data_IF_690447232862
#
_entry.id   IF_690447232862
#
_cell.length_a   1.000
_cell.length_b   1.000
_cell.length_c   1.000
_cell.angle_alpha   90.00
_cell.angle_beta   90.00
_cell.angle_gamma   90.00
#
_symmetry.space_group_name_H-M   'P 1'
#
loop_
_entity.id
_entity.type
_entity.pdbx_description
1 polymer ?
#
# COMPACT_ATOMS: atom_id res chain seq x y z
N UNK A 1 1.77 14.63 16.54
CA UNK A 1 0.69 15.68 15.88
C UNK A 1 -0.51 13.97 16.40
N UNK A 2 -1.43 14.78 17.22
CA UNK A 2 -2.83 14.10 17.05
C UNK A 2 -3.55 14.71 15.71
N UNK A 3 -3.78 13.53 15.10
CA UNK A 3 -4.60 13.41 14.00
C UNK A 3 -5.61 13.87 14.04
N UNK A 4 -6.48 15.41 13.88
CA UNK A 4 -7.62 15.88 13.93
C UNK A 4 -8.71 15.25 13.17
N UNK A 5 -8.55 14.13 12.71
CA UNK A 5 -9.46 13.48 12.11
C UNK A 5 -11.19 14.12 12.48
N UNK A 6 -11.98 14.07 11.16
CA UNK A 6 -13.16 14.52 11.49
C UNK A 6 -14.02 13.36 12.64
N UNK A 7 -15.28 13.70 12.92
CA UNK A 7 -16.00 13.09 14.05
C UNK A 7 -15.03 11.61 13.30
N UNK A 8 -15.02 11.06 14.35
CA UNK A 8 -14.39 9.34 14.05
C UNK A 8 -15.04 8.56 13.08
N UNK A 9 -16.22 8.77 13.22
CA UNK A 9 -17.44 7.98 12.19
C UNK A 9 -16.88 8.41 11.03
N UNK A 10 -16.65 9.82 10.44
CA UNK A 10 -16.60 9.86 9.55
C UNK A 10 -15.62 9.21 8.97
N UNK A 11 -14.62 9.63 9.33
CA UNK A 11 -12.92 8.57 8.94
C UNK A 11 -13.07 7.64 8.94
N UNK A 12 -13.92 6.70 9.63
CA UNK A 12 -14.26 5.39 9.41
C UNK A 12 -15.24 4.90 8.53
N UNK A 13 -16.07 5.46 8.64
CA UNK A 13 -16.98 5.24 7.39
C UNK A 13 -16.42 5.62 5.95
N UNK A 14 -15.62 6.83 5.70
CA UNK A 14 -14.83 7.32 4.14
C UNK A 14 -13.97 6.18 4.10
N UNK A 15 -13.27 5.78 5.14
CA UNK A 15 -11.98 4.66 5.07
C UNK A 15 -12.25 3.62 4.45
N UNK A 16 -13.68 2.89 5.04
CA UNK A 16 -14.37 1.63 4.45
C UNK A 16 -14.76 1.87 3.16
N UNK A 17 -15.70 3.04 2.51
CA UNK A 17 -16.22 3.17 1.75
C UNK A 17 -14.96 3.32 0.69
N UNK A 18 -13.71 3.77 0.76
CA UNK A 18 -12.68 3.49 -0.15
C UNK A 18 -11.83 2.06 -0.28
N UNK A 19 -12.18 1.45 0.74
CA UNK A 19 -11.42 -0.04 0.82
C UNK A 19 -12.46 -0.78 -0.19
N UNK A 20 -13.99 -0.83 0.57
CA UNK A 20 -14.60 -1.60 -0.90
C UNK A 20 -14.73 -1.15 -2.09
N UNK A 21 -14.83 0.28 -2.58
CA UNK A 21 -14.23 0.63 -3.75
C UNK A 21 -13.32 0.14 -4.57
N UNK A 22 -12.23 -0.07 -4.05
CA UNK A 22 -11.05 -0.50 -4.45
C UNK A 22 -11.02 -2.21 -4.50
N UNK A 23 -11.42 -2.53 -3.43
CA UNK A 23 -11.76 -4.45 -3.61
C UNK A 23 -13.16 -4.36 -5.40
N UNK A 24 -14.01 -3.42 -5.03
CA UNK A 24 -14.82 -3.98 -6.06
C UNK A 24 -13.92 -3.72 -7.53
N UNK A 25 -13.22 -2.48 -7.71
CA UNK A 25 -11.97 -2.57 -8.83
C UNK A 25 -11.48 -3.76 -9.34
N UNK A 26 -10.69 -3.88 -8.53
CA UNK A 26 -9.96 -5.03 -8.65
C UNK A 26 -11.09 -6.79 -8.79
N UNK A 27 -11.92 -6.77 -8.91
CA UNK A 27 -12.06 -7.67 -8.70
C UNK A 27 -13.18 -7.93 -10.02
N UNK A 28 -13.22 -6.10 -11.06
CA UNK A 28 -14.03 -6.51 -11.87
C UNK A 28 -13.26 -6.68 -13.41
N UNK A 29 -13.52 -6.57 -14.63
CA UNK A 29 -12.13 -7.15 -15.83
C UNK A 29 -11.91 -6.24 -16.02
N UNK A 30 -11.71 -4.46 -15.54
CA UNK A 30 -10.89 -3.23 -16.32
C UNK A 30 -9.71 -3.14 -15.98
N UNK A 31 -8.77 -3.78 -16.29
CA UNK A 31 -7.23 -3.60 -16.60
C UNK A 31 -6.96 -2.29 -16.00
N UNK A 32 -7.88 -1.02 -16.40
CA UNK A 32 -7.16 0.07 -17.18
C UNK A 32 -7.15 0.96 -15.41
N UNK A 33 -8.02 0.29 -14.52
CA UNK A 33 -8.27 1.04 -13.21
C UNK A 33 -7.34 -0.02 -11.86
N UNK A 34 -6.78 -0.97 -12.49
CA UNK A 34 -6.35 -1.66 -11.40
C UNK A 34 -5.04 -1.02 -10.74
N UNK A 35 -3.89 -0.33 -11.23
CA UNK A 35 -2.82 0.35 -10.88
C UNK A 35 -3.03 1.74 -9.92
N UNK A 36 -4.39 2.51 -10.28
CA UNK A 36 -4.92 3.48 -9.11
C UNK A 36 -5.70 2.85 -8.08
N UNK A 37 -6.59 1.41 -8.21
CA UNK A 37 -7.05 1.01 -7.16
C UNK A 37 -6.04 0.35 -6.09
N UNK A 38 -4.76 -0.37 -6.93
CA UNK A 38 -4.01 -1.00 -5.75
C UNK A 38 -3.12 0.11 -4.69
N UNK A 39 -2.74 1.19 -5.76
CA UNK A 39 -2.12 2.36 -5.08
C UNK A 39 -3.03 3.27 -3.48
N UNK A 40 -4.53 3.20 -4.22
CA UNK A 40 -5.38 4.22 -2.84
C UNK A 40 -5.69 2.48 -2.07
N UNK A 41 -5.91 1.52 -2.44
CA UNK A 41 -5.60 0.25 -1.39
C UNK A 41 -4.52 -0.31 -0.77
N UNK A 42 -3.84 0.50 -0.93
CA UNK A 42 -2.32 0.32 0.07
C UNK A 42 -1.87 1.36 0.45
N UNK A 43 -2.80 2.88 0.42
CA UNK A 43 -2.79 3.97 1.17
C UNK A 43 -3.57 3.75 2.75
N UNK A 44 -4.75 3.16 1.87
CA UNK A 44 -6.05 2.41 3.02
C UNK A 44 -5.72 1.85 4.06
N UNK A 45 -4.99 1.02 3.27
CA UNK A 45 -4.42 -0.31 4.51
C UNK A 45 -3.29 0.20 5.40
N UNK A 46 -2.12 1.59 5.22
CA UNK A 46 -1.82 1.95 6.23
C UNK A 46 -1.78 3.20 6.75
N UNK A 47 -3.37 3.19 6.77
CA UNK A 47 -4.19 4.58 7.48
C UNK A 47 -4.44 4.10 8.83
N UNK A 48 -4.42 2.33 9.16
CA UNK A 48 -5.11 1.84 10.47
C UNK A 48 -3.62 1.55 10.57
N UNK A 49 -2.30 2.32 10.45
CA UNK A 49 -1.55 1.55 11.07
C UNK A 49 -0.67 2.29 12.03
N UNK A 50 -0.67 2.25 13.39
CA UNK A 50 0.18 2.42 13.97
C UNK A 50 0.67 1.00 14.83
N UNK A 51 1.17 -0.27 14.49
CA UNK A 51 2.07 -0.74 14.85
C UNK A 51 2.26 -2.45 14.55
N UNK A 52 1.07 -2.63 13.22
CA UNK A 52 0.95 -4.33 13.52
C UNK A 52 1.98 -4.37 11.60
N UNK A 53 2.92 -5.03 11.79
CA UNK A 53 3.60 -5.85 10.63
C UNK A 53 3.00 -6.32 9.63
N UNK A 54 1.96 -6.99 9.96
CA UNK A 54 0.80 -7.97 8.84
C UNK A 54 0.09 -6.99 7.79
N UNK A 55 0.26 -5.08 8.56
CA UNK A 55 -1.13 -4.58 7.80
C UNK A 55 0.34 -3.78 6.66
N UNK A 56 1.35 -3.30 7.14
CA UNK A 56 2.27 -2.94 6.38
C UNK A 56 2.53 -4.15 5.04
N UNK A 57 2.90 -4.82 5.18
CA UNK A 57 2.91 -5.80 4.23
C UNK A 57 1.79 -6.18 3.06
N UNK A 58 0.38 -6.11 3.90
CA UNK A 58 -0.38 -5.70 2.53
C UNK A 58 -0.48 -4.81 1.92
N UNK A 59 0.02 -3.65 2.27
CA UNK A 59 -0.03 -2.26 1.52
C UNK A 59 1.25 -2.76 0.69
N UNK A 60 2.37 -2.90 1.10
CA UNK A 60 3.65 -3.73 0.01
C UNK A 60 2.83 -4.41 -0.61
N UNK A 61 2.38 -5.58 -0.68
CA UNK A 61 1.48 -6.39 -1.39
C UNK A 61 0.96 -5.64 -2.76
N UNK A 62 -0.21 -4.53 -1.79
CA UNK A 62 -0.91 -3.85 -3.05
C UNK A 62 0.04 -3.12 -4.32
N UNK A 63 1.26 -2.51 -3.33
CA UNK A 63 1.89 -1.18 -4.24
C UNK A 63 2.76 -2.17 -4.97
N UNK A 64 3.05 -3.67 -4.56
CA UNK A 64 3.65 -4.87 -5.64
C UNK A 64 3.20 -4.59 -6.92
N UNK A 65 2.11 -5.23 -6.79
CA UNK A 65 0.84 -5.88 -7.56
C UNK A 65 0.81 -4.82 -8.89
N UNK A 66 0.91 -3.22 -8.61
CA UNK A 66 0.67 -2.46 -9.74
C UNK A 66 1.34 -2.34 -10.89
N UNK A 67 2.47 -3.07 -10.79
CA UNK A 67 3.12 -3.39 -12.02
C UNK A 67 3.01 -4.50 -13.04
N UNK A 68 1.73 -5.42 -12.66
CA UNK A 68 1.38 -6.48 -13.02
C UNK A 68 0.12 -6.49 -13.62
N UNK A 69 -0.21 -7.57 -14.58
CA UNK A 69 -1.31 -7.97 -15.19
C UNK A 69 -2.18 -8.82 -14.22
N UNK A 70 -3.00 -8.26 -13.34
CA UNK A 70 -4.20 -9.15 -12.54
C UNK A 70 -5.22 -9.75 -13.60
N UNK A 71 -5.15 -11.28 -13.53
CA UNK A 71 -6.55 -12.14 -13.96
C UNK A 71 -7.58 -11.32 -13.37
N UNK A 72 -8.86 -10.67 -14.83
CA UNK A 72 -10.17 -11.25 -13.81
C UNK A 72 -10.22 -12.32 -13.29
N UNK A 73 -11.17 -12.22 -11.83
CA UNK A 73 -11.84 -13.36 -10.84
C UNK A 73 -12.84 -14.24 -12.17
N UNK A 74 -12.46 -15.62 -12.25
CA UNK A 74 -12.84 -16.16 -13.20
C UNK A 74 -14.49 -16.27 -12.63
N UNK A 75 -15.41 -15.45 -13.80
CA UNK A 75 -16.78 -16.01 -13.13
C UNK A 75 -17.31 -17.20 -12.94
N UNK A 76 -17.88 -17.30 -11.48
CA UNK A 76 -17.80 -18.56 -10.66
C UNK A 76 -18.43 -19.14 -11.78
N UNK A 77 -17.79 -20.41 -12.21
CA UNK A 77 -18.42 -20.60 -13.06
C UNK A 77 -19.79 -21.27 -12.48
N UNK A 78 -20.71 -21.08 -13.40
CA UNK A 78 -22.08 -21.10 -13.24
C UNK A 78 -22.45 -22.67 -13.23
N UNK A 79 -22.82 -23.24 -12.16
CA UNK A 79 -23.28 -24.93 -12.18
C UNK A 79 -24.38 -24.38 -12.86
N UNK A 80 -24.56 -24.87 -14.46
CA UNK A 80 -25.07 -25.05 -15.07
C UNK A 80 -26.02 -26.15 -14.73
N UNK A 81 -26.94 -26.89 -13.59
CA UNK A 81 -27.31 -27.40 -13.26
C UNK A 81 -27.29 -28.53 -13.94
N UNK A 82 -26.66 -29.48 -14.62
CA UNK A 82 -27.11 -30.82 -15.75
C UNK A 82 -28.03 -31.26 -14.98
N UNK A 83 -29.10 -30.76 -15.05
CA UNK A 83 -30.72 -31.69 -15.23
C UNK A 83 -30.44 -33.04 -16.04
N UNK A 84 -29.72 -33.28 -16.13
CA UNK A 84 -29.35 -35.07 -17.29
C UNK A 84 -30.94 -35.63 -17.22
N UNK A 85 -31.71 -34.75 -18.22
CA UNK A 85 -32.06 -35.47 -17.84
C UNK A 85 -32.02 -37.68 -18.89
N UNK A 86 -31.84 -38.03 -17.58
CA UNK A 86 -32.10 -39.23 -17.54
C UNK A 86 -33.31 -39.96 -18.46
N UNK A 87 -33.55 -40.25 -19.63
CA UNK A 87 -34.61 -40.68 -20.15
C UNK A 87 -34.51 -41.63 -19.72
N UNK A 88 -34.59 -42.61 -18.92
CA UNK A 88 -34.68 -43.78 -18.24
C UNK A 88 -35.95 -45.21 -18.84
N UNK A 89 -35.81 -45.83 -20.01
CA UNK A 89 -36.46 -46.45 -20.41
C UNK A 89 -36.16 -47.93 -19.39
N UNK A 90 -37.17 -48.13 -18.55
CA UNK A 90 -36.89 -48.72 -17.68
C UNK A 90 -37.62 -50.13 -18.54
N UNK A 91 -37.29 -51.57 -18.68
CA UNK A 91 -38.16 -52.52 -18.84
C UNK A 91 -38.25 -52.58 -17.02
N UNK A 92 -39.53 -53.67 -17.05
CA UNK A 92 -40.17 -53.90 -15.44
C UNK A 92 -39.27 -55.15 -15.63
N UNK A 93 -38.61 -54.72 -14.10
CA UNK A 93 -38.11 -56.08 -12.89
C UNK A 93 -38.49 -56.40 -12.27
N UNK A 94 -39.31 -57.09 -12.04
CA UNK A 94 -39.96 -57.84 -10.35
C UNK A 94 -39.07 -57.54 -9.29
N UNK A 95 -38.94 -56.97 -8.35
CA UNK A 95 -38.03 -56.97 -7.19
C UNK A 95 -38.51 -57.31 -6.05
N UNK A 96 -38.71 -58.40 -5.36
CA UNK A 96 -39.34 -58.83 -4.19
C UNK A 96 -38.27 -57.78 -3.13
N UNK A 97 -39.08 -57.54 -1.97
CA UNK A 97 -38.55 -57.15 -0.71
C UNK A 97 -38.44 -57.98 0.46
N UNK A 98 -37.78 -57.45 1.08
CA UNK A 98 -37.53 -58.56 2.61
C UNK A 98 -36.94 -57.23 2.96
N UNK A 99 -37.70 -57.54 4.35
CA UNK A 99 -37.22 -56.46 5.20
C UNK A 99 -36.47 -56.92 6.13
N UNK A 100 -35.56 -56.28 7.00
CA UNK A 100 -34.93 -56.18 8.25
C UNK A 100 -33.68 -55.65 8.45
N UNK A 101 -33.52 -54.72 8.65
CA UNK A 101 -32.63 -54.13 10.03
C UNK A 101 -32.44 -53.02 10.52
N UNK A 102 -31.95 -52.38 11.85
CA UNK A 102 -32.36 -51.56 12.33
C UNK A 102 -31.48 -50.17 12.05
N UNK A 103 -32.43 -48.72 13.04
CA UNK A 103 -31.70 -47.25 12.62
C UNK A 103 -30.59 -47.18 13.80
N UNK A 104 -29.51 -46.65 13.88
CA UNK A 104 -28.77 -46.27 14.88
C UNK A 104 -28.76 -44.93 14.72
N UNK A 105 -29.14 -44.32 15.95
CA UNK A 105 -29.47 -43.02 15.79
C UNK A 105 -27.97 -42.14 16.03
N UNK A 106 -27.49 -41.21 15.38
CA UNK A 106 -26.68 -40.13 15.43
C UNK A 106 -26.94 -38.56 16.57
N UNK A 107 -26.82 -38.63 17.91
CA UNK A 107 -27.37 -38.00 18.32
C UNK A 107 -26.52 -36.16 18.01
N UNK A 108 -27.20 -35.33 17.41
CA UNK A 108 -26.40 -34.39 16.80
C UNK A 108 -27.03 -33.12 18.43
N UNK A 109 -25.94 -32.57 19.22
CA UNK A 109 -25.62 -31.39 19.99
C UNK A 109 -26.20 -30.39 19.70
N UNK A 110 -26.82 -29.42 19.96
CA UNK A 110 -27.51 -28.54 20.24
C UNK A 110 -26.23 -26.84 20.27
N UNK A 111 -26.04 -26.36 18.61
CA UNK A 111 -25.50 -25.15 18.82
C UNK A 111 -26.59 -24.36 19.23
N UNK A 112 -25.60 -23.21 19.96
CA UNK A 112 -26.10 -22.16 20.85
C UNK A 112 -26.36 -20.70 20.57
N UNK A 113 -26.65 -20.25 19.75
CA UNK A 113 -26.51 -18.98 19.29
C UNK A 113 -27.29 -17.83 19.58
N UNK A 114 -26.51 -16.50 19.84
CA UNK A 114 -27.69 -15.75 20.93
C UNK A 114 -28.33 -14.97 20.04
N UNK A 115 -29.84 -15.37 20.26
CA UNK A 115 -30.45 -14.12 19.20
C UNK A 115 -30.21 -12.93 19.61
N UNK A 116 -30.03 -11.75 18.88
CA UNK A 116 -30.10 -10.33 19.62
C UNK A 116 -30.99 -9.47 18.51
N UNK A 117 -31.92 -9.11 19.37
CA UNK A 117 -33.38 -8.61 18.53
C UNK A 117 -32.94 -7.35 17.81
N UNK A 118 -33.55 -7.02 16.47
CA UNK A 118 -33.28 -5.68 16.29
C UNK A 118 -33.69 -4.38 17.23
N UNK A 119 -32.99 -3.29 17.36
CA UNK A 119 -33.59 -1.87 18.19
C UNK A 119 -34.09 -1.20 16.96
N UNK A 120 -35.49 -1.02 16.70
CA UNK A 120 -35.70 0.05 15.87
C UNK A 120 -35.61 1.44 16.54
N UNK A 121 -35.40 1.90 15.58
CA UNK A 121 -35.00 3.68 15.30
C UNK A 121 -35.66 3.99 14.33
N UNK A 122 -36.92 4.21 15.31
CA UNK A 122 -38.34 5.06 14.87
C UNK A 122 -38.74 6.36 15.93
N UNK A 123 -37.94 6.97 15.45
CA UNK A 123 -38.35 8.76 15.63
C UNK A 123 -37.26 9.79 15.96
N UNK A 124 -37.30 10.31 14.70
CA UNK A 124 -36.52 11.69 14.90
C UNK A 124 -36.62 11.66 13.15
N UNK A 125 -37.35 12.20 12.40
CA UNK A 125 -37.77 13.56 11.21
C UNK A 125 -38.49 14.50 11.42
N UNK A 126 -39.00 15.66 11.73
CA UNK A 126 -39.88 16.71 11.36
C UNK A 126 -39.00 17.27 10.33
N UNK A 127 -40.32 17.54 9.33
CA UNK A 127 -39.59 18.31 7.86
C UNK A 127 -40.02 20.18 8.17
N UNK A 128 -38.72 20.53 7.85
CA UNK A 128 -38.83 22.21 7.79
C UNK A 128 -39.24 22.43 6.49
N UNK A 129 -40.07 22.84 6.03
CA UNK A 129 -40.21 23.14 4.92
C UNK A 129 -39.38 24.77 4.54
N UNK A 130 -39.05 24.76 3.29
CA UNK A 130 -38.77 26.65 3.04
C UNK A 130 -39.20 26.91 2.22
N UNK A 131 -40.30 27.80 2.32
CA UNK A 131 -41.19 28.67 2.36
C UNK A 131 -40.26 30.05 1.06
N UNK A 132 -40.11 29.55 -0.69
CA UNK A 132 -39.71 30.76 -0.87
C UNK A 132 -40.91 31.93 -1.38
N UNK A 133 -40.16 33.13 -0.98
CA UNK A 133 -41.27 34.21 -1.47
C UNK A 133 -40.33 34.83 -2.36
N UNK A 134 -40.27 36.23 -3.59
CA UNK A 134 -39.46 36.60 -4.66
C UNK A 134 -39.59 37.98 -4.27
N UNK A 135 -38.62 38.71 -4.21
CA UNK A 135 -37.78 40.17 -3.76
C UNK A 135 -37.17 40.92 -5.11
N UNK A 136 -38.15 41.32 -6.00
CA UNK A 136 -38.09 42.06 -6.80
C UNK A 136 -37.59 43.68 -6.01
N UNK A 137 -36.71 44.19 -6.31
CA UNK A 137 -35.84 45.60 -7.18
C UNK A 137 -34.62 45.75 -7.27
N UNK A 138 -33.73 46.01 -8.24
CA UNK A 138 -33.91 47.35 -9.05
C UNK A 138 -33.41 48.29 -8.21
N UNK A 139 -31.78 48.59 -8.59
CA UNK A 139 -31.49 50.19 -8.52
C UNK A 139 -30.28 50.00 -8.26
N UNK A 140 -29.60 50.31 -9.69
CA UNK A 140 -27.79 50.78 -9.84
C UNK A 140 -27.64 51.23 -8.55
N UNK A 141 -25.88 51.14 -8.78
CA UNK A 141 -25.28 52.35 -7.72
C UNK A 141 -23.90 52.22 -8.57
N UNK A 142 -22.84 52.47 -9.18
CA UNK A 142 -21.62 52.92 -9.60
C UNK A 142 -20.52 52.33 -9.01
N UNK A 143 -19.68 51.88 -9.85
CA UNK A 143 -18.72 51.44 -9.91
C UNK A 143 -17.46 52.24 -9.05
N UNK A 144 -16.47 51.46 -8.25
CA UNK A 144 -15.41 52.26 -7.57
C UNK A 144 -13.77 51.77 -8.41
N UNK A 145 -13.47 52.71 -8.77
CA UNK A 145 -11.98 52.51 -8.90
C UNK A 145 -11.08 51.58 -8.75
N UNK A 146 -10.59 50.65 -8.96
CA UNK A 146 -8.95 50.15 -8.61
C UNK A 146 -7.54 51.50 -8.19
N UNK A 147 -7.37 51.62 -6.97
CA UNK A 147 -6.13 52.14 -6.96
C UNK A 147 -5.14 51.42 -6.32
N UNK A 148 -3.62 51.48 -7.10
CA UNK A 148 -2.45 50.60 -6.49
C UNK A 148 -1.98 50.62 -4.98
N UNK A 149 -1.91 49.78 -4.08
CA UNK A 149 -1.45 50.37 -3.07
C UNK A 149 -0.22 49.50 -2.71
N UNK A 150 1.06 50.13 -2.10
CA UNK A 150 2.29 49.82 -2.22
C UNK A 150 2.89 48.80 -1.35
N UNK A 151 3.98 48.44 -1.57
CA UNK A 151 4.31 47.06 -1.24
C UNK A 151 4.95 47.24 0.54
N UNK A 152 4.01 46.49 1.37
CA UNK A 152 4.19 45.87 2.46
C UNK A 152 5.63 45.58 3.20
N UNK A 153 6.04 45.88 3.81
CA UNK A 153 6.89 45.52 4.89
C UNK A 153 7.35 44.25 5.36
N UNK A 154 8.71 43.57 5.91
CA UNK A 154 8.58 42.47 5.76
C UNK A 154 8.74 41.51 7.15
N UNK A 155 8.54 40.51 7.45
CA UNK A 155 8.02 39.78 8.84
C UNK A 155 9.26 39.81 9.46
N UNK A 156 9.14 40.19 11.16
CA UNK A 156 10.21 40.32 12.17
C UNK A 156 10.70 38.66 12.57
N UNK A 157 11.97 38.96 13.02
CA UNK A 157 12.48 37.65 13.08
C UNK A 157 11.90 37.04 14.60
N UNK A 158 12.87 35.50 14.87
CA UNK A 158 12.06 34.99 16.15
C UNK A 158 12.59 35.62 17.44
N UNK A 159 12.23 35.15 18.24
CA UNK A 159 12.82 35.32 19.53
C UNK A 159 14.36 34.62 20.15
N UNK A 160 15.29 34.77 20.81
CA UNK A 160 16.21 34.66 21.28
C UNK A 160 16.13 33.45 22.40
N UNK A 161 16.81 32.08 22.73
CA UNK A 161 17.12 31.33 23.70
C UNK A 161 17.66 31.96 24.41
N UNK A 162 17.81 31.30 25.62
CA UNK A 162 19.19 31.75 26.94
C UNK A 162 19.86 30.79 27.12
N UNK A 163 21.32 31.26 27.55
CA UNK A 163 22.69 30.73 27.04
C UNK A 163 22.50 29.59 28.13
N UNK A 164 23.52 28.07 27.90
CA UNK A 164 23.49 27.03 28.31
C UNK A 164 24.93 27.33 28.87
N UNK A 165 25.23 27.14 29.80
CA UNK A 165 26.43 27.03 30.65
C UNK A 165 27.64 26.16 29.72
N UNK A 166 29.05 26.83 29.78
CA UNK A 166 29.99 25.81 29.48
C UNK A 166 30.61 25.24 31.11
N UNK A 167 31.30 23.98 30.96
CA UNK A 167 31.83 23.91 31.59
C UNK A 167 33.18 23.60 30.46
N UNK A 168 34.14 24.23 30.70
CA UNK A 168 35.15 23.77 30.43
C UNK A 168 36.24 22.38 31.58
N UNK A 169 36.61 21.12 30.48
CA UNK A 169 37.52 20.52 31.23
C UNK A 169 38.95 20.74 30.24
N UNK A 170 40.49 20.88 31.03
CA UNK A 170 41.99 20.19 30.23
C UNK A 170 42.49 19.30 31.02
N UNK A 171 42.87 18.45 30.23
CA UNK A 171 43.80 17.92 30.68
C UNK A 171 44.40 17.19 29.17
N UNK A 172 45.44 17.56 28.44
CA UNK A 172 46.91 17.22 28.67
C UNK A 172 46.93 15.62 27.79
N UNK A 173 47.68 15.43 26.67
CA UNK A 173 49.39 15.92 26.24
C UNK A 173 49.76 14.57 26.45
N UNK A 174 50.43 13.39 25.37
CA UNK A 174 51.73 13.10 25.11
C UNK A 174 52.19 12.45 23.62
N UNK A 175 52.57 12.71 23.04
CA UNK A 175 53.76 12.39 22.79
C UNK A 175 53.32 11.17 20.90
N UNK A 176 53.69 11.57 20.40
CA UNK A 176 54.30 10.30 19.04
C UNK A 176 56.06 9.63 19.61
N UNK A 177 56.59 8.90 18.78
CA UNK A 177 57.29 8.62 17.50
C UNK A 177 57.12 7.40 16.85
N UNK A 178 57.71 7.81 15.62
CA UNK A 178 58.50 7.04 14.73
C UNK A 178 57.74 6.16 14.10
N UNK A 179 57.87 5.92 12.44
CA UNK A 179 58.59 5.21 11.65
C UNK A 179 58.90 3.89 11.55
N UNK A 180 57.64 3.19 10.31
CA UNK A 180 58.26 1.65 10.29
C UNK A 180 58.06 1.87 9.06
N UNK A 181 59.37 1.28 8.05
CA UNK A 181 59.63 0.89 6.70
C UNK A 181 59.54 -0.33 6.05
N UNK A 182 58.20 -0.03 5.14
CA UNK A 182 58.19 -1.84 4.96
C UNK A 182 58.51 -1.86 3.21
N UNK A 183 59.26 -2.70 2.58
CA UNK A 183 60.00 -3.01 1.66
C UNK A 183 59.06 -3.00 0.41
N UNK A 184 59.38 -2.51 -0.78
CA UNK A 184 59.03 -2.99 -2.07
C UNK A 184 59.80 -4.13 -2.24
N UNK A 185 59.09 -5.54 -2.63
CA UNK A 185 59.49 -6.44 -3.71
C UNK A 185 58.57 -6.93 -4.51
N UNK A 186 59.08 -7.00 -5.80
CA UNK A 186 58.72 -7.56 -6.93
C UNK A 186 57.99 -8.57 -7.28
N UNK A 187 57.11 -9.15 -7.56
CA UNK A 187 57.10 -10.73 -8.17
C UNK A 187 55.64 -10.41 -8.69
N UNK A 188 55.42 -10.43 -9.83
CA UNK A 188 55.69 -11.27 -10.92
C UNK A 188 55.19 -12.69 -11.17
N UNK A 189 53.55 -12.56 -11.26
CA UNK A 189 52.53 -14.19 -12.03
C UNK A 189 51.67 -13.39 -12.23
N UNK A 190 51.40 -13.89 -13.70
CA UNK A 190 51.84 -14.41 -14.64
C UNK A 190 50.29 -15.70 -14.44
N UNK A 191 49.37 -15.40 -14.36
CA UNK A 191 48.37 -16.32 -14.82
C UNK A 191 47.59 -15.60 -15.45
N UNK A 192 47.23 -15.50 -16.94
CA UNK A 192 46.68 -16.58 -17.70
C UNK A 192 44.95 -17.06 -17.87
N UNK A 193 43.94 -15.90 -18.14
CA UNK A 193 42.75 -15.87 -18.91
C UNK A 193 41.68 -17.19 -18.80
N UNK A 194 40.98 -17.21 -18.43
CA UNK A 194 39.64 -18.22 -18.31
C UNK A 194 38.85 -17.56 -17.82
N UNK A 195 37.96 -16.29 -17.90
CA UNK A 195 37.08 -15.88 -17.51
C UNK A 195 35.86 -15.15 -18.46
N UNK A 196 36.16 -15.88 -19.98
CA UNK A 196 35.20 -15.74 -21.05
C UNK A 196 33.63 -15.75 -21.58
N UNK A 197 33.96 -17.29 -20.90
CA UNK A 197 32.62 -18.02 -21.17
C UNK A 197 31.41 -18.24 -20.09
N UNK A 198 31.30 -17.55 -19.19
CA UNK A 198 30.24 -17.83 -18.51
C UNK A 198 29.06 -16.39 -18.31
N UNK A 199 29.42 -15.52 -19.18
CA UNK A 199 28.50 -14.44 -19.61
C UNK A 199 27.19 -14.52 -20.46
N UNK A 200 27.36 -15.33 -20.90
CA UNK A 200 26.25 -15.83 -21.68
C UNK A 200 25.46 -16.88 -21.37
N UNK A 201 25.83 -17.35 -19.93
CA UNK A 201 24.56 -18.75 -19.77
C UNK A 201 23.69 -17.70 -18.50
N UNK A 202 24.43 -16.45 -18.02
CA UNK A 202 23.59 -16.04 -16.93
C UNK A 202 22.19 -15.21 -17.44
N UNK A 203 22.93 -14.75 -19.08
CA UNK A 203 22.04 -13.64 -19.89
C UNK A 203 21.05 -14.05 -20.41
N UNK A 204 21.14 -16.15 -20.57
CA UNK A 204 19.99 -16.72 -20.75
C UNK A 204 19.41 -17.37 -19.97
N UNK A 205 19.76 -17.46 -18.73
CA UNK A 205 18.64 -17.52 -18.13
C UNK A 205 17.86 -16.36 -16.99
N UNK A 206 18.17 -15.53 -17.04
CA UNK A 206 17.29 -14.17 -16.99
C UNK A 206 16.28 -13.65 -17.83
N UNK A 207 16.22 -14.33 -18.99
CA UNK A 207 15.55 -13.81 -20.02
C UNK A 207 14.40 -14.84 -20.30
N UNK A 208 14.50 -15.80 -19.48
CA UNK A 208 12.85 -16.85 -19.26
C UNK A 208 12.74 -16.68 -18.11
N UNK A 209 13.10 -16.08 -16.50
CA UNK A 209 12.43 -16.16 -15.67
C UNK A 209 11.19 -14.84 -16.04
N UNK A 210 11.83 -13.90 -16.73
CA UNK A 210 11.36 -12.01 -16.98
C UNK A 210 9.91 -13.06 -17.67
N UNK A 211 10.19 -13.48 -18.14
CA UNK A 211 8.42 -14.26 -19.52
C UNK A 211 7.86 -15.17 -18.13
N UNK A 212 8.29 -15.14 -17.25
CA UNK A 212 6.90 -16.18 -16.20
C UNK A 212 6.21 -14.73 -15.57
N UNK A 213 6.48 -13.62 -15.37
CA UNK A 213 5.44 -12.97 -14.64
C UNK A 213 4.67 -12.16 -15.79
N UNK A 214 3.49 -11.42 -15.35
CA UNK A 214 2.39 -10.59 -16.57
C UNK A 214 3.14 -9.27 -15.91
N UNK A 215 4.22 -8.82 -16.46
CA UNK A 215 4.23 -7.16 -16.43
C UNK A 215 2.97 -6.43 -16.70
N UNK A 216 2.40 -5.36 -16.44
CA UNK A 216 1.73 -4.35 -16.80
C UNK A 216 2.59 -2.90 -17.16
N UNK A 217 3.03 -3.33 -18.88
CA UNK A 217 3.72 -2.22 -19.72
C UNK A 217 3.23 -0.82 -19.48
N UNK A 218 1.84 -0.75 -19.36
CA UNK A 218 1.17 0.65 -19.06
C UNK A 218 1.81 1.12 -18.09
N UNK A 219 1.64 0.27 -16.37
CA UNK A 219 2.41 0.91 -15.76
C UNK A 219 3.58 1.53 -15.63
N UNK A 220 3.45 3.29 -15.16
CA UNK A 220 4.25 4.21 -15.40
C UNK A 220 4.37 5.24 -14.33
N UNK A 221 5.40 5.18 -13.50
CA UNK A 221 5.95 5.74 -12.26
C UNK A 221 7.02 6.73 -12.84
N UNK A 222 6.72 7.83 -11.89
CA UNK A 222 7.96 8.65 -11.84
C UNK A 222 8.31 9.17 -10.69
N UNK A 223 9.93 8.75 -10.17
CA UNK A 223 10.28 9.36 -8.96
C UNK A 223 10.07 11.42 -9.14
N UNK A 224 9.06 11.60 -8.16
CA UNK A 224 9.09 12.87 -7.84
C UNK A 224 10.23 13.92 -7.60
N UNK A 225 11.36 13.28 -7.21
CA UNK A 225 12.90 13.64 -6.72
C UNK A 225 13.88 14.01 -8.20
N UNK A 226 14.14 12.78 -9.32
CA UNK A 226 14.96 12.90 -10.21
C UNK A 226 14.25 12.70 -11.01
N UNK A 227 12.58 12.44 -11.64
CA UNK A 227 12.09 12.30 -12.88
C UNK A 227 12.60 10.93 -13.63
N UNK A 228 13.06 10.04 -12.66
CA UNK A 228 13.50 8.87 -13.44
C UNK A 228 12.34 7.88 -13.68
N UNK A 229 11.84 7.50 -14.68
CA UNK A 229 10.56 6.40 -14.91
C UNK A 229 11.06 5.00 -14.25
N UNK A 230 9.99 4.94 -13.84
CA UNK A 230 10.15 3.67 -12.95
C UNK A 230 9.31 2.37 -13.69
N UNK A 231 9.31 1.28 -14.38
CA UNK A 231 8.68 0.62 -15.07
C UNK A 231 8.38 -0.46 -13.90
N UNK A 232 9.76 -0.77 -13.58
CA UNK A 232 9.48 -2.33 -12.46
C UNK A 232 10.15 -2.35 -11.67
N UNK A 233 10.88 -2.99 -10.89
CA UNK A 233 11.70 -3.15 -9.66
C UNK A 233 12.97 -3.84 -10.07
N UNK A 234 13.57 -3.49 -11.15
CA UNK A 234 15.13 -3.99 -11.82
C UNK A 234 15.90 -2.91 -11.60
N UNK A 235 15.35 -1.78 -11.22
CA UNK A 235 16.93 -0.71 -10.94
C UNK A 235 16.52 -0.58 -9.06
N UNK A 236 15.79 -1.21 -8.53
CA UNK A 236 15.97 -1.23 -7.23
C UNK A 236 14.26 -0.74 -6.35
N UNK A 237 13.87 -0.93 -5.00
CA UNK A 237 12.98 -0.42 -4.52
C UNK A 237 12.36 1.07 -5.02
N UNK A 238 10.94 1.39 -4.71
CA UNK A 238 10.25 2.30 -5.26
C UNK A 238 9.60 2.54 -3.62
N UNK A 239 9.37 3.94 -3.19
CA UNK A 239 8.75 4.26 -1.78
C UNK A 239 7.38 5.14 -2.03
N UNK A 240 6.50 4.68 -2.02
CA UNK A 240 5.36 5.48 -1.78
C UNK A 240 5.05 6.08 -1.27
N UNK A 241 4.88 7.83 -1.02
CA UNK A 241 4.20 8.10 0.24
C UNK A 241 2.85 8.29 0.49
N UNK A 242 2.30 7.53 1.52
CA UNK A 242 0.80 7.59 2.20
C UNK A 242 -0.05 8.63 1.92
N UNK A 243 0.86 9.74 2.15
CA UNK A 243 -0.01 10.93 2.27
C UNK A 243 -0.01 11.99 0.86
N UNK A 244 0.59 11.99 0.12
CA UNK A 244 0.84 12.73 -1.09
C UNK A 244 0.04 11.04 -2.33
N UNK A 245 -0.31 12.13 -3.14
CA UNK A 245 -1.52 11.74 -3.90
C UNK A 245 0.05 10.95 -5.19
N UNK A 246 0.63 11.59 -5.61
CA UNK A 246 1.05 11.27 -6.11
C UNK A 246 3.18 11.01 -6.43
N UNK A 247 3.75 10.85 -4.95
CA UNK A 247 4.65 11.17 -4.46
C UNK A 247 5.32 9.42 -4.33
N UNK A 248 6.24 8.90 -5.16
CA UNK A 248 6.99 7.90 -5.34
C UNK A 248 8.42 8.18 -5.59
N UNK A 249 9.58 7.57 -4.79
CA UNK A 249 10.88 7.72 -4.84
C UNK A 249 11.52 6.25 -5.34
N UNK A 250 12.64 7.07 -5.64
CA UNK A 250 13.21 5.69 -6.44
C UNK A 250 14.52 5.38 -5.15
N UNK A 251 15.09 4.52 -4.77
CA UNK A 251 15.88 3.95 -3.81
C UNK A 251 16.62 4.94 -3.23
N UNK A 252 17.38 5.39 -3.98
CA UNK A 252 18.58 6.90 -4.27
C UNK A 252 17.88 7.47 -3.35
N UNK A 253 16.80 7.94 -4.29
CA UNK A 253 16.11 9.79 -3.81
C UNK A 253 15.51 9.10 -2.13
N UNK A 254 15.00 8.42 -1.93
CA UNK A 254 14.41 7.91 -0.56
C UNK A 254 15.49 7.78 0.08
N UNK A 255 16.46 7.20 -0.17
CA UNK A 255 17.88 7.50 1.20
C UNK A 255 18.50 8.67 0.93
N UNK A 256 18.14 9.61 0.05
CA UNK A 256 18.66 11.14 -0.21
C UNK A 256 18.00 11.81 0.78
N UNK A 257 16.29 11.50 0.74
CA UNK A 257 15.60 12.04 1.81
C UNK A 257 15.54 11.94 3.43
N UNK A 258 16.01 10.84 3.15
CA UNK A 258 16.18 9.84 4.56
C UNK A 258 17.22 11.18 5.41
N UNK A 259 18.63 10.81 4.15
CA UNK A 259 19.82 11.30 4.95
C UNK A 259 19.46 13.21 5.01
N UNK A 260 18.85 13.63 4.41
CA UNK A 260 18.15 15.35 4.85
C UNK A 260 17.60 15.67 5.65
N UNK A 261 16.90 14.74 6.35
CA UNK A 261 16.09 14.92 7.45
C UNK A 261 16.45 14.51 8.97
N UNK A 262 17.15 13.50 8.59
CA UNK A 262 18.39 12.61 9.98
C UNK A 262 19.29 13.84 10.10
N UNK A 263 20.11 14.63 8.98
CA UNK A 263 21.50 15.37 9.22
C UNK A 263 21.23 16.62 9.63
N UNK A 264 19.69 17.14 10.17
CA UNK A 264 19.10 18.33 10.62
C UNK A 264 20.35 19.26 10.74
N UNK A 265 21.53 19.14 10.98
CA UNK A 265 22.49 20.13 12.07
C UNK A 265 23.89 20.82 10.94
N UNK A 266 24.30 20.12 10.02
CA UNK A 266 25.39 20.52 9.42
C UNK A 266 25.67 21.05 7.99
N UNK A 267 25.01 20.35 7.03
CA UNK A 267 25.31 20.57 6.21
C UNK A 267 24.13 20.48 5.26
N UNK A 268 23.88 22.00 4.85
CA UNK A 268 22.45 22.05 3.92
C UNK A 268 22.84 21.57 2.67
N UNK A 269 22.35 20.74 2.13
CA UNK A 269 22.50 20.03 0.98
C UNK A 269 22.22 21.13 -0.10
N UNK A 270 22.72 21.65 -0.83
CA UNK A 270 22.08 22.73 -1.45
C UNK A 270 21.09 22.25 -2.65
N UNK A 271 20.82 21.51 -2.52
CA UNK A 271 20.06 20.75 -4.42
C UNK A 271 19.05 20.00 -4.27
N UNK A 272 18.70 20.13 -3.08
CA UNK A 272 17.53 19.42 -2.08
C UNK A 272 16.28 20.39 -2.73
N UNK A 273 15.53 19.33 -3.46
CA UNK A 273 13.90 19.98 -3.16
C UNK A 273 13.17 19.38 -2.50
N UNK A 274 12.31 19.83 -1.01
CA UNK A 274 11.35 18.88 -0.55
C UNK A 274 10.19 18.60 -1.32
N UNK A 275 10.09 17.34 -2.00
CA UNK A 275 9.17 16.64 -2.64
C UNK A 275 7.92 15.81 -1.98
N UNK A 276 8.31 15.90 -0.62
CA UNK A 276 7.43 14.73 0.32
C UNK A 276 8.04 15.47 1.85
N UNK A 277 7.14 16.26 2.43
CA UNK A 277 7.22 16.92 3.90
C UNK A 277 7.75 15.47 5.05
N UNK A 278 8.28 16.42 5.59
CA UNK A 278 8.86 15.69 7.02
C UNK A 278 8.02 14.92 7.78
N UNK A 279 7.88 13.17 8.13
CA UNK A 279 6.81 13.08 9.14
C UNK A 279 5.90 12.02 8.31
N UNK A 280 6.15 12.31 6.68
CA UNK A 280 4.91 11.41 5.58
C UNK A 280 5.81 10.26 5.83
N UNK A 281 5.05 9.02 5.80
CA UNK A 281 5.43 7.53 6.00
C UNK A 281 5.56 7.02 4.60
N UNK A 282 6.18 6.53 3.61
CA UNK A 282 6.55 5.95 2.82
C UNK A 282 6.29 4.12 3.32
N UNK A 283 5.61 3.73 1.92
CA UNK A 283 5.81 2.25 2.06
C UNK A 283 6.91 1.85 1.01
N UNK A 284 8.12 0.90 1.43
CA UNK A 284 8.53 0.14 0.03
C UNK A 284 7.75 -0.99 -0.74
N UNK A 285 8.45 -0.46 -2.04
CA UNK A 285 7.69 -1.90 -3.05
C UNK A 285 8.81 -2.33 -3.80
N UNK A 286 9.08 -3.15 -3.93
CA UNK A 286 8.56 -4.64 -3.48
C UNK A 286 9.13 -4.89 -2.24
N UNK A 287 7.79 -5.72 -1.33
CA UNK A 287 8.36 -6.27 -0.17
C UNK A 287 9.37 -7.49 -0.64
N UNK A 288 10.10 -7.30 0.59
CA UNK A 288 11.23 -8.51 0.35
C UNK A 288 10.61 -9.73 -0.43
N UNK A 289 11.16 -10.26 -0.50
CA UNK A 289 10.65 -11.73 -0.46
C UNK A 289 10.32 -12.07 -1.96
N UNK A 290 9.50 -10.40 -2.54
CA UNK A 290 8.57 -10.83 -3.77
C UNK A 290 9.52 -11.04 -4.95
N UNK A 291 8.62 -12.23 -5.69
CA UNK A 291 9.00 -12.23 -7.39
C UNK A 291 8.34 -11.72 -8.08
N UNK A 292 7.03 -11.86 -7.76
CA UNK A 292 6.06 -11.15 -8.78
C UNK A 292 4.33 -12.05 -9.31
N UNK A 293 3.82 -11.52 -9.73
CA UNK A 293 2.78 -12.28 -10.61
C UNK A 293 2.49 -12.94 -11.16
N UNK A 294 2.20 -14.02 -11.52
CA UNK A 294 2.46 -14.57 -12.97
C UNK A 294 0.77 -14.22 -13.99
N UNK A 295 0.77 -15.08 -14.77
CA UNK A 295 -0.44 -14.69 -15.67
C UNK A 295 -1.66 -15.36 -14.99
N UNK A 296 -1.19 -16.27 -14.51
CA UNK A 296 -2.65 -16.76 -13.83
C UNK A 296 -2.90 -16.25 -12.48
N UNK A 297 -2.79 -15.05 -12.14
CA UNK A 297 -2.86 -14.51 -10.92
C UNK A 297 -2.02 -15.08 -10.14
N UNK A 298 -1.14 -15.79 -9.73
CA UNK A 298 -0.34 -16.73 -8.71
C UNK A 298 0.46 -15.60 -8.06
N UNK A 299 0.60 -14.75 -7.05
CA UNK A 299 1.55 -14.13 -6.73
C UNK A 299 3.08 -15.25 -6.23
N UNK A 300 3.60 -14.63 -6.16
CA UNK A 300 5.10 -15.32 -5.42
C UNK A 300 5.56 -14.51 -4.95
N UNK A 301 6.07 -14.94 -3.45
CA UNK A 301 6.29 -13.54 -2.36
C UNK A 301 7.08 -14.64 -1.58
N UNK A 302 8.23 -14.37 -0.50
CA UNK A 302 8.43 -15.69 0.45
C UNK A 302 8.54 -17.28 0.33
N UNK A 303 8.78 -17.72 -1.06
CA UNK A 303 8.56 -18.73 -1.17
C UNK A 303 7.06 -19.28 -1.30
N UNK A 304 6.27 -18.54 -0.56
CA UNK A 304 4.63 -19.20 -0.65
C UNK A 304 4.10 -18.87 -2.14
N UNK A 305 3.07 -19.18 -2.46
CA UNK A 305 2.03 -18.98 -3.99
C UNK A 305 0.87 -18.78 -3.48
N UNK A 306 0.17 -17.53 -3.48
CA UNK A 306 -0.90 -17.14 -3.39
C UNK A 306 -2.10 -16.83 -4.58
N UNK A 307 -2.80 -17.10 -4.65
CA UNK A 307 -4.23 -16.59 -6.09
C UNK A 307 -4.03 -14.93 -5.59
N UNK A 308 -4.16 -14.16 -6.57
CA UNK A 308 -4.22 -12.74 -6.13
C UNK A 308 -5.85 -12.43 -5.54
N UNK A 309 -6.63 -13.28 -6.19
CA UNK A 309 -7.90 -13.08 -5.93
C UNK A 309 -8.30 -13.74 -4.03
N UNK A 310 -7.58 -14.57 -3.80
CA UNK A 310 -7.71 -15.77 -2.32
C UNK A 310 -6.95 -14.43 -1.48
N UNK A 311 -5.84 -13.91 -1.84
CA UNK A 311 -5.35 -13.06 -0.58
C UNK A 311 -6.18 -11.62 -0.92
N UNK A 312 -7.20 -11.08 -1.87
CA UNK A 312 -7.79 -10.05 -1.80
C UNK A 312 -9.20 -10.36 -1.22
N UNK A 313 -10.25 -11.61 -1.70
CA UNK A 313 -11.01 -12.30 -0.39
C UNK A 313 -10.58 -11.79 1.41
N UNK A 314 -9.41 -12.75 1.16
CA UNK A 314 -8.75 -12.15 2.51
C UNK A 314 -8.72 -11.51 3.47
N UNK A 315 -8.31 -10.14 2.56
CA UNK A 315 -7.99 -9.18 3.04
C UNK A 315 -9.42 -8.02 3.82
N UNK A 316 -10.49 -8.45 3.65
CA UNK A 316 -11.69 -7.85 4.46
C UNK A 316 -11.49 -8.45 5.68
N UNK A 317 -11.10 -10.14 6.20
CA UNK A 317 -10.99 -10.45 7.73
C UNK A 317 -10.05 -9.71 8.43
N UNK A 318 -8.61 -9.65 7.47
CA UNK A 318 -7.42 -8.57 8.25
C UNK A 318 -8.30 -7.19 8.02
N UNK A 319 -8.56 -6.26 7.35
CA UNK A 319 -9.37 -5.72 7.61
C UNK A 319 -10.07 -4.92 8.81
N UNK A 320 -10.89 -6.44 8.88
CA UNK A 320 -11.84 -5.66 10.34
C UNK A 320 -11.24 -6.06 11.44
N UNK A 321 -10.36 -6.65 11.51
CA UNK A 321 -9.52 -6.89 12.62
C UNK A 321 -8.24 -5.71 13.09
N UNK A 322 -7.93 -5.49 11.66
CA UNK A 322 -7.42 -4.50 11.93
C UNK A 322 -8.14 -2.89 12.46
N UNK A 323 -9.10 -2.80 12.25
CA UNK A 323 -10.28 -1.82 12.87
C UNK A 323 -10.53 -2.58 14.24
N UNK A 324 -10.26 -3.12 14.96
CA UNK A 324 -10.85 -3.63 16.37
C UNK A 324 -9.87 -3.73 17.14
N UNK A 325 -8.50 -3.63 16.34
CA UNK A 325 -6.99 -3.04 17.17
C UNK A 325 -6.68 -1.28 16.98
N UNK A 326 -7.19 -1.01 15.95
CA UNK A 326 -7.26 0.46 15.66
C UNK A 326 -8.08 1.34 17.02
N UNK A 327 -9.39 0.80 17.36
CA UNK A 327 -9.96 1.58 18.35
C UNK A 327 -9.30 1.03 19.94
N UNK A 328 -9.21 0.08 19.89
CA UNK A 328 -8.24 -0.73 20.98
C UNK A 328 -7.52 0.38 21.82
N UNK A 329 -6.75 0.86 21.07
CA UNK A 329 -5.23 1.76 20.89
C UNK A 329 -5.75 3.11 21.17
N UNK A 330 -6.56 4.10 20.54
CA UNK A 330 -7.32 5.34 20.07
C UNK A 330 -7.93 5.59 21.58
N UNK A 331 -8.75 4.67 22.68
CA UNK A 331 -9.22 4.81 23.25
C UNK A 331 -8.27 4.84 25.03
N UNK A 332 -6.71 4.07 24.76
CA UNK A 332 -5.98 4.47 25.72
C UNK A 332 -5.27 5.97 26.08
#
# INVERSE_FOLDING_TARGET
MRRKLGPAETFYRDLNDTFDACCLALNDTTETNDTPSLRLLAKALSMLYPGSETQCRDAQIALSCQFYLLPAKPAPLSRKSTTSLIIATVAPVEITITANSPITSFKTAPSTQPSRAPSTLADMIAPSTPTSKPISNDKGIDSPQLTPSQPRSAPLSPPSTPPVAKTTDKGNKERSPSRGRASRTRERSRDSNSSRDNSAAHSRRSRSEEARYAFNNQTILECALCNKTLKDFTEGNIYTCVYCTNVDLCEECYHLREAYHINTSEKKMDDYVEVCPWGHTLIESPMKGWKGVRADGVMEYDGEEILFSDWLDGLRGRWERSWDRYWREVEQ
#
